data_IF_176191807917
#
_entry.id   IF_176191807917
#
_cell.length_a   1.000
_cell.length_b   1.000
_cell.length_c   1.000
_cell.angle_alpha   90.00
_cell.angle_beta   90.00
_cell.angle_gamma   90.00
#
_symmetry.space_group_name_H-M   'P 1'
#
loop_
_entity.id
_entity.type
_entity.pdbx_description
1 polymer ?
#
# COMPACT_ATOMS: atom_id res chain seq x y z
N UNK A 1 20.82 16.09 -11.02
CA UNK A 1 20.69 16.32 -9.43
C UNK A 1 19.27 16.24 -9.03
N UNK A 2 18.15 17.03 -9.86
CA UNK A 2 17.37 17.46 -9.46
C UNK A 2 16.08 16.19 -9.51
N UNK A 3 16.35 15.80 -11.23
CA UNK A 3 15.56 14.87 -11.46
C UNK A 3 15.57 13.68 -10.71
N UNK A 4 17.25 12.92 -10.34
CA UNK A 4 17.46 12.12 -9.15
C UNK A 4 16.45 12.10 -7.69
N UNK A 5 16.60 13.41 -7.29
CA UNK A 5 16.14 13.76 -6.08
C UNK A 5 14.19 13.64 -5.79
N UNK A 6 13.71 13.98 -7.22
CA UNK A 6 11.95 13.77 -7.87
C UNK A 6 11.76 12.24 -7.20
N UNK A 7 12.96 11.58 -8.44
CA UNK A 7 12.87 9.71 -8.58
C UNK A 7 12.76 9.19 -7.11
N UNK A 8 13.57 9.52 -6.61
CA UNK A 8 13.66 8.96 -4.66
C UNK A 8 12.33 9.62 -4.27
N UNK A 9 11.92 10.94 -4.17
CA UNK A 9 10.87 11.27 -2.76
C UNK A 9 9.46 10.52 -3.74
N UNK A 10 9.68 10.31 -5.19
CA UNK A 10 8.31 9.73 -6.12
C UNK A 10 8.33 8.03 -5.41
N UNK A 11 9.04 7.33 -5.11
CA UNK A 11 9.06 6.03 -4.60
C UNK A 11 8.62 6.21 -3.41
N UNK A 12 8.63 6.98 -2.60
CA UNK A 12 7.58 6.92 -0.98
C UNK A 12 6.34 7.52 -0.77
N UNK A 13 5.91 7.94 -2.43
CA UNK A 13 4.24 8.49 -2.00
C UNK A 13 3.94 7.63 -2.82
N UNK A 14 2.49 7.82 -2.51
CA UNK A 14 1.08 6.76 -3.79
C UNK A 14 1.04 7.79 -5.01
N UNK A 15 0.61 6.73 -6.33
CA UNK A 15 0.32 7.30 -7.76
C UNK A 15 -0.35 8.78 -7.64
N UNK A 16 -1.89 8.60 -6.84
CA UNK A 16 -3.18 9.02 -6.74
C UNK A 16 -1.86 10.58 -6.06
N UNK A 17 -1.03 10.69 -5.12
CA UNK A 17 0.19 11.62 -4.78
C UNK A 17 0.31 12.42 -5.85
N UNK A 18 1.32 11.46 -6.39
CA UNK A 18 1.70 11.81 -7.91
C UNK A 18 1.05 12.58 -9.12
N UNK A 19 0.08 12.00 -9.46
CA UNK A 19 -1.24 12.47 -10.23
C UNK A 19 -1.87 13.98 -9.70
N UNK A 20 -1.81 14.06 -8.86
CA UNK A 20 -1.87 15.77 -7.58
C UNK A 20 -1.02 16.53 -8.07
N UNK A 21 0.25 16.58 -7.77
CA UNK A 21 1.31 17.08 -8.21
C UNK A 21 1.27 17.39 -9.30
N UNK A 22 1.37 16.93 -10.09
CA UNK A 22 1.87 16.82 -11.74
C UNK A 22 0.53 17.82 -12.03
N UNK A 23 -0.63 17.62 -11.63
CA UNK A 23 -1.74 18.33 -12.43
C UNK A 23 -1.64 19.51 -11.66
N UNK A 24 -1.78 19.67 -10.00
CA UNK A 24 -1.35 20.74 -9.47
C UNK A 24 0.20 20.99 -8.39
N UNK A 25 1.06 21.47 -8.99
CA UNK A 25 2.98 21.63 -8.52
C UNK A 25 2.34 22.57 -7.61
N UNK A 26 1.78 23.20 -6.74
CA UNK A 26 1.70 24.37 -5.89
C UNK A 26 1.56 23.20 -4.66
N UNK A 27 2.31 23.97 -3.64
CA UNK A 27 1.67 23.15 -2.80
C UNK A 27 0.67 23.70 -1.45
N UNK A 28 -0.08 22.22 -0.82
CA UNK A 28 -1.37 22.84 -0.42
C UNK A 28 -1.05 23.83 0.77
N UNK A 29 -1.81 24.45 0.89
CA UNK A 29 -2.10 25.46 1.78
C UNK A 29 -3.06 25.68 2.87
N UNK A 30 -3.71 24.41 2.93
CA UNK A 30 -4.81 23.54 4.12
C UNK A 30 -4.83 22.26 3.83
N UNK A 31 -5.50 21.94 4.99
CA UNK A 31 -6.16 20.43 4.83
C UNK A 31 -7.06 20.03 3.77
N UNK A 32 -7.16 19.21 2.45
CA UNK A 32 -8.15 19.67 1.88
C UNK A 32 -8.37 18.31 1.84
N UNK A 33 -10.09 17.43 0.95
CA UNK A 33 -10.68 16.63 1.03
C UNK A 33 -11.21 16.32 -0.63
N UNK A 34 -10.85 15.04 -0.94
CA UNK A 34 -11.25 14.66 -2.32
C UNK A 34 -12.29 13.06 -2.43
N UNK A 35 -13.56 13.79 -2.54
CA UNK A 35 -14.58 12.27 -2.74
C UNK A 35 -14.26 11.69 -4.18
N UNK A 36 -13.53 10.32 -4.21
CA UNK A 36 -14.09 9.88 -5.70
C UNK A 36 -14.66 8.35 -5.41
N UNK A 37 -15.62 7.90 -6.52
CA UNK A 37 -15.37 6.29 -7.11
C UNK A 37 -14.47 5.58 -6.61
N UNK A 38 -14.31 4.20 -5.77
CA UNK A 38 -12.95 3.58 -5.60
C UNK A 38 -13.16 1.91 -5.20
N UNK A 39 -12.41 1.32 -5.54
CA UNK A 39 -12.56 0.41 -4.09
C UNK A 39 -10.95 0.10 -3.80
N UNK A 40 -11.01 -0.21 -2.14
CA UNK A 40 -10.36 0.26 -1.25
C UNK A 40 -10.37 -1.81 -0.90
N UNK A 41 -8.75 -1.93 -1.24
CA UNK A 41 -8.48 -2.98 -0.48
C UNK A 41 -7.46 -3.28 0.39
N UNK A 42 -8.06 -3.48 1.60
CA UNK A 42 -7.21 -3.84 3.15
C UNK A 42 -6.77 -5.36 3.71
N UNK A 43 -5.20 -5.55 3.55
CA UNK A 43 -4.32 -6.84 3.81
C UNK A 43 -3.78 -6.77 5.05
N UNK A 44 -4.27 -7.81 5.61
CA UNK A 44 -3.21 -8.22 6.87
C UNK A 44 -2.61 -9.10 6.84
N UNK A 45 -1.44 -9.23 7.51
CA UNK A 45 -0.64 -10.04 7.59
C UNK A 45 -0.79 -10.87 8.47
N UNK A 46 -1.20 -12.13 8.65
CA UNK A 46 -1.01 -13.06 9.70
C UNK A 46 0.13 -13.87 9.86
N UNK A 47 0.80 -13.65 11.46
CA UNK A 47 1.92 -14.14 11.99
C UNK A 47 2.90 -13.49 11.86
N UNK A 48 3.00 -11.85 11.32
CA UNK A 48 4.09 -11.07 11.64
C UNK A 48 4.61 -10.66 12.48
N UNK A 49 3.94 -10.42 13.48
CA UNK A 49 4.38 -9.96 14.62
C UNK A 49 5.27 -10.81 15.33
N UNK A 50 4.63 -12.05 15.18
CA UNK A 50 5.78 -13.50 16.03
C UNK A 50 6.81 -13.82 15.11
N UNK A 51 6.58 -13.56 13.65
CA UNK A 51 8.00 -13.62 12.87
C UNK A 51 9.35 -12.61 13.00
N UNK A 52 8.30 -11.04 13.46
CA UNK A 52 9.27 -10.04 13.38
C UNK A 52 10.10 -10.24 15.13
N UNK A 53 9.38 -10.86 16.14
CA UNK A 53 9.81 -11.01 17.68
C UNK A 53 11.30 -12.26 17.15
N UNK A 54 10.80 -13.34 16.44
CA UNK A 54 11.17 -14.46 16.31
C UNK A 54 13.24 -13.88 16.06
N UNK A 55 12.92 -13.06 14.84
CA UNK A 55 13.78 -12.30 14.27
C UNK A 55 14.68 -11.27 14.86
N UNK A 56 14.56 -10.64 15.50
CA UNK A 56 14.87 -9.49 16.60
C UNK A 56 15.50 -10.51 17.84
N UNK A 57 15.18 -11.59 18.52
CA UNK A 57 15.81 -12.12 19.35
C UNK A 57 17.19 -13.00 18.86
N UNK A 58 17.78 -13.14 17.46
CA UNK A 58 18.68 -13.78 16.99
C UNK A 58 19.80 -12.90 16.79
N UNK A 59 19.13 -11.24 17.05
CA UNK A 59 20.31 -10.03 17.35
C UNK A 59 20.25 -9.66 15.86
N UNK A 60 21.61 -8.64 15.37
CA UNK A 60 21.47 -7.94 14.18
C UNK A 60 21.30 -8.85 13.05
N UNK A 61 22.03 -9.64 12.67
CA UNK A 61 21.79 -10.60 11.93
C UNK A 61 20.34 -10.75 11.17
N UNK A 62 19.59 -11.28 12.49
CA UNK A 62 18.02 -11.74 12.25
C UNK A 62 17.16 -10.07 11.55
N UNK A 63 17.52 -9.08 12.25
CA UNK A 63 17.05 -7.79 11.62
C UNK A 63 17.41 -7.62 10.66
N UNK A 64 18.42 -8.00 9.84
CA UNK A 64 18.90 -7.72 8.71
C UNK A 64 18.41 -8.86 7.64
N UNK A 65 18.03 -10.10 8.05
CA UNK A 65 17.37 -11.03 7.38
C UNK A 65 15.73 -10.74 7.19
N UNK A 66 15.05 -10.15 8.32
CA UNK A 66 14.16 -9.96 8.49
C UNK A 66 13.76 -8.88 7.45
N UNK A 67 14.52 -7.54 7.70
CA UNK A 67 14.48 -6.60 6.47
C UNK A 67 14.57 -7.21 4.75
N UNK A 68 15.35 -8.01 4.70
CA UNK A 68 15.40 -8.83 3.37
C UNK A 68 14.19 -9.52 2.36
N UNK A 69 13.70 -10.33 3.89
CA UNK A 69 12.12 -10.67 3.47
C UNK A 69 11.71 -10.09 3.56
N UNK A 70 11.48 -9.04 4.53
CA UNK A 70 9.91 -7.73 4.10
C UNK A 70 9.95 -7.25 3.10
N UNK A 71 11.66 -6.94 2.23
CA UNK A 71 11.54 -6.23 0.96
C UNK A 71 11.06 -7.23 -0.28
N UNK A 72 11.39 -8.50 0.08
CA UNK A 72 10.85 -9.94 -1.10
C UNK A 72 9.12 -9.76 -0.88
N UNK A 73 8.91 -10.12 0.60
CA UNK A 73 7.53 -10.30 0.21
C UNK A 73 6.92 -8.92 -0.09
N UNK A 74 7.06 -7.47 0.82
CA UNK A 74 6.27 -6.52 -0.04
C UNK A 74 6.26 -6.28 -1.42
N UNK A 75 7.38 -6.46 -1.75
CA UNK A 75 8.37 -6.17 -3.07
C UNK A 75 6.93 -6.91 -4.28
N UNK A 76 6.12 -8.53 -3.91
CA UNK A 76 5.61 -9.24 -4.84
C UNK A 76 3.87 -8.76 -4.99
N UNK A 77 3.54 -8.42 -3.47
CA UNK A 77 2.34 -7.84 -2.82
C UNK A 77 1.86 -6.19 -3.79
N UNK A 78 2.96 -5.46 -3.83
CA UNK A 78 3.50 -3.87 -4.85
C UNK A 78 3.12 -4.68 -5.92
N UNK A 79 4.07 -5.36 -6.70
CA UNK A 79 3.49 -6.18 -8.01
C UNK A 79 2.27 -6.54 -8.50
N UNK A 80 1.91 -7.42 -7.74
CA UNK A 80 0.65 -8.09 -7.64
C UNK A 80 -0.52 -6.55 -7.79
N UNK A 81 -0.48 -5.77 -7.02
CA UNK A 81 -1.44 -4.76 -6.85
C UNK A 81 -1.17 -3.13 -8.08
N UNK A 82 0.04 -3.40 -8.44
CA UNK A 82 0.23 -2.79 -9.46
C UNK A 82 0.37 -3.23 -11.16
N UNK A 83 0.09 -4.45 -11.07
CA UNK A 83 -0.20 -5.08 -12.01
C UNK A 83 -1.71 -5.56 -12.41
N UNK A 84 -2.74 -5.47 -11.50
CA UNK A 84 -3.61 -5.07 -11.25
C UNK A 84 -4.46 -4.01 -11.71
N UNK A 85 -3.57 -3.07 -12.26
CA UNK A 85 -3.71 -1.42 -11.83
C UNK A 85 -4.59 -0.75 -11.04
N UNK A 86 -4.23 -1.14 -9.64
CA UNK A 86 -3.85 -0.60 -8.03
C UNK A 86 -3.10 0.55 -8.19
N UNK A 87 -3.09 1.20 -7.17
CA UNK A 87 -1.91 1.96 -6.20
C UNK A 87 -1.81 1.40 -4.75
N UNK A 88 -0.43 1.48 -4.34
CA UNK A 88 -0.24 1.20 -3.38
C UNK A 88 -0.26 1.98 -2.41
N UNK A 89 -1.31 2.68 -1.58
CA UNK A 89 -1.31 4.05 -0.31
C UNK A 89 -0.28 4.35 0.78
N UNK A 90 -0.24 2.87 1.23
CA UNK A 90 0.72 2.24 2.29
C UNK A 90 0.83 1.28 2.52
N UNK A 91 1.54 1.13 3.33
CA UNK A 91 1.98 0.12 4.75
C UNK A 91 1.59 0.42 5.84
N UNK A 92 0.78 -0.03 7.00
CA UNK A 92 0.33 0.15 8.24
C UNK A 92 0.72 -0.68 9.10
N UNK A 93 1.84 -0.72 9.09
CA UNK A 93 2.69 -1.83 10.11
C UNK A 93 2.70 -2.74 9.42
N UNK A 94 1.76 -4.17 9.86
CA UNK A 94 2.10 -5.06 9.35
C UNK A 94 0.58 -5.06 8.05
N UNK A 95 -0.31 -4.40 7.83
CA UNK A 95 -1.32 -4.01 7.30
C UNK A 95 -0.58 -3.31 5.59
N UNK A 96 -1.50 -3.83 4.75
CA UNK A 96 -0.90 -3.06 3.24
C UNK A 96 -2.73 -2.70 2.62
N UNK A 97 -2.80 -1.30 2.55
CA UNK A 97 -3.82 -0.49 1.74
C UNK A 97 -3.09 0.00 0.36
N UNK A 98 -4.30 -0.80 -0.38
CA UNK A 98 -4.25 0.00 -1.60
C UNK A 98 -5.68 0.20 -2.65
N UNK A 99 -5.54 0.97 -3.83
CA UNK A 99 -6.76 1.45 -3.77
C UNK A 99 -6.84 1.37 -5.87
N UNK A 100 -8.27 1.23 -6.35
CA UNK A 100 -8.43 1.12 -7.53
C UNK A 100 -9.57 2.44 -8.01
N UNK A 101 -9.02 3.45 -8.33
CA UNK A 101 -9.99 4.75 -8.88
C UNK A 101 -10.47 5.02 -9.57
N UNK A 102 -12.13 4.98 -9.90
CA UNK A 102 -13.19 4.37 -10.51
C UNK A 102 -13.60 5.61 -11.25
N UNK A 103 -12.50 7.09 -11.32
CA UNK A 103 -13.13 8.37 -11.65
C UNK A 103 -13.28 8.57 -13.29
N UNK A 104 -12.87 7.45 -14.44
CA UNK A 104 -12.78 7.14 -15.47
C UNK A 104 -13.23 6.12 -15.93
N UNK A 105 -13.92 5.21 -15.09
CA UNK A 105 -14.37 4.18 -15.59
C UNK A 105 -15.42 3.67 -14.44
N UNK A 106 -16.43 2.75 -14.96
CA UNK A 106 -17.06 2.13 -13.88
C UNK A 106 -16.36 1.59 -12.63
N UNK A 107 -17.69 1.81 -11.50
CA UNK A 107 -17.09 0.94 -10.47
C UNK A 107 -16.74 -0.21 -10.42
N UNK A 108 -17.51 -1.11 -10.96
CA UNK A 108 -17.35 -2.25 -11.69
C UNK A 108 -16.51 -2.84 -11.77
N UNK A 109 -15.74 -2.37 -12.94
CA UNK A 109 -14.81 -2.43 -13.36
C UNK A 109 -13.57 -2.53 -12.94
N UNK A 110 -13.63 -1.50 -11.79
CA UNK A 110 -12.51 -1.70 -10.75
C UNK A 110 -12.56 -2.05 -9.73
N UNK A 111 -13.34 -3.09 -9.45
CA UNK A 111 -13.86 -3.72 -8.62
C UNK A 111 -13.57 -5.30 -8.78
N UNK A 112 -13.75 -5.65 -10.34
CA UNK A 112 -13.45 -6.98 -10.64
C UNK A 112 -11.65 -6.78 -11.16
N UNK A 113 -10.69 -5.70 -11.28
CA UNK A 113 -9.44 -5.79 -10.77
C UNK A 113 -9.30 -5.83 -9.64
N UNK A 114 -9.64 -5.60 -8.61
CA UNK A 114 -9.08 -5.83 -7.17
C UNK A 114 -9.55 -6.77 -6.80
N UNK A 115 -11.13 -7.41 -7.07
CA UNK A 115 -11.26 -8.99 -6.62
C UNK A 115 -10.06 -9.69 -7.76
N UNK A 116 -9.91 -10.03 -8.56
CA UNK A 116 -8.76 -10.39 -9.37
C UNK A 116 -7.34 -10.25 -8.52
N UNK A 117 -7.15 -9.23 -8.43
CA UNK A 117 -5.79 -9.33 -7.17
C UNK A 117 -5.78 -10.01 -6.05
N UNK A 118 -6.82 -9.46 -5.60
CA UNK A 118 -7.18 -10.51 -4.04
C UNK A 118 -7.23 -11.77 -4.12
N UNK A 119 -7.65 -12.47 -5.02
CA UNK A 119 -7.69 -13.67 -5.30
C UNK A 119 -6.34 -14.15 -5.53
N UNK A 120 -5.76 -13.85 -6.31
CA UNK A 120 -4.44 -14.17 -6.51
C UNK A 120 -3.36 -14.20 -5.78
N UNK A 121 -3.69 -12.88 -4.95
CA UNK A 121 -2.83 -12.57 -3.37
C UNK A 121 -2.88 -13.97 -2.46
N UNK A 122 -4.35 -13.96 -2.60
CA UNK A 122 -4.98 -15.35 -1.72
C UNK A 122 -4.46 -16.85 -2.41
N UNK A 123 -4.08 -16.97 -3.64
CA UNK A 123 -3.74 -18.34 -4.02
C UNK A 123 -2.06 -18.20 -4.17
N UNK A 124 -1.18 -17.43 -4.09
CA UNK A 124 -0.03 -17.17 -4.01
C UNK A 124 0.88 -17.23 -2.41
N UNK A 125 -0.29 -16.85 -1.65
CA UNK A 125 0.21 -16.19 -0.34
C UNK A 125 -0.49 -16.97 0.82
N UNK A 126 -1.03 -18.07 0.48
CA UNK A 126 -1.97 -18.80 1.51
C UNK A 126 -0.85 -19.88 1.87
N UNK A 127 -0.28 -19.81 3.10
CA UNK A 127 0.54 -20.84 3.85
C UNK A 127 1.81 -20.30 3.39
N UNK A 128 2.43 -19.43 2.75
CA UNK A 128 3.38 -18.68 1.96
C UNK A 128 4.55 -18.75 3.14
N UNK A 129 5.47 -20.12 2.66
CA UNK A 129 6.57 -20.32 3.59
C UNK A 129 7.78 -19.05 3.17
N UNK A 130 8.19 -18.19 4.46
CA UNK A 130 8.94 -17.50 4.35
C UNK A 130 10.51 -17.22 5.21
N UNK A 131 10.51 -18.13 5.35
CA UNK A 131 11.47 -19.02 6.50
C UNK A 131 11.17 -20.11 7.02
N UNK A 132 12.13 -21.18 7.40
CA UNK A 132 12.25 -22.34 8.06
C UNK A 132 11.33 -22.31 8.94
N UNK A 133 9.97 -22.82 9.01
CA UNK A 133 8.94 -23.20 10.31
C UNK A 133 8.11 -21.89 10.37
N UNK A 134 8.39 -21.22 9.64
CA UNK A 134 7.59 -19.54 9.12
C UNK A 134 6.90 -19.19 7.90
N UNK A 135 5.66 -19.24 8.44
CA UNK A 135 4.62 -19.24 7.24
C UNK A 135 3.84 -18.16 7.44
N UNK A 136 3.52 -17.02 6.55
CA UNK A 136 2.54 -16.24 6.47
C UNK A 136 1.08 -16.42 5.52
N UNK A 137 0.11 -15.83 6.00
CA UNK A 137 -1.19 -15.63 5.60
C UNK A 137 -1.30 -14.30 5.53
N UNK A 138 -2.61 -13.52 4.10
CA UNK A 138 -3.33 -12.45 4.26
C UNK A 138 -4.75 -12.39 4.88
N UNK A 139 -5.50 -11.72 4.96
CA UNK A 139 -6.74 -11.50 5.71
C UNK A 139 -7.00 -9.98 4.70
N UNK A 140 -7.91 -10.68 3.79
CA UNK A 140 -8.16 -9.27 2.81
C UNK A 140 -9.90 -9.23 2.72
N UNK A 141 -9.96 -7.72 3.11
CA UNK A 141 -11.22 -6.94 2.60
C UNK A 141 -11.08 -5.98 1.48
N UNK A 142 -12.09 -5.85 0.98
CA UNK A 142 -12.54 -5.34 -0.27
C UNK A 142 -13.61 -4.18 0.45
N UNK A 143 -13.69 -2.81 0.04
CA UNK A 143 -14.84 -2.03 0.39
C UNK A 143 -15.06 -1.24 -0.94
N UNK A 144 -15.65 -1.10 -1.80
CA UNK A 144 -16.38 -0.37 -3.10
C UNK A 144 -17.22 0.96 -2.84
N UNK A 145 -17.41 1.62 -3.08
CA UNK A 145 -17.83 2.77 -3.07
C UNK A 145 -17.45 4.54 -3.12
N UNK A 146 -18.25 4.62 -2.84
CA UNK A 146 -17.22 6.50 -3.11
C UNK A 146 -16.06 6.72 -1.42
N UNK A 147 -15.46 7.19 -1.63
CA UNK A 147 -14.19 7.17 -0.94
C UNK A 147 -13.57 8.47 -0.29
N UNK A 148 -13.53 9.01 0.28
CA UNK A 148 -12.63 9.98 0.52
C UNK A 148 -11.08 10.14 1.19
N UNK A 149 -10.52 10.95 -0.41
CA UNK A 149 -8.87 11.02 0.12
C UNK A 149 -8.88 12.59 0.77
N UNK A 150 -8.00 12.19 2.00
CA UNK A 150 -7.90 13.19 2.55
C UNK A 150 -6.20 13.61 2.94
N UNK A 151 -6.12 14.75 2.55
CA UNK A 151 -4.84 15.49 3.00
C UNK A 151 -4.64 16.19 4.26
N UNK A 152 -3.84 16.11 5.18
CA UNK A 152 -4.16 16.14 6.79
C UNK A 152 -2.73 16.80 7.15
N UNK A 153 -3.24 18.01 7.84
CA UNK A 153 -1.58 18.21 8.64
C UNK A 153 -1.15 19.55 7.69
N UNK A 154 0.31 20.04 7.29
CA UNK A 154 0.76 21.04 7.01
C UNK A 154 1.46 21.66 7.95
N UNK A 155 1.61 20.96 9.49
CA UNK A 155 2.69 21.87 10.07
C UNK A 155 4.00 21.29 10.03
N UNK A 156 5.29 22.10 9.99
CA UNK A 156 6.16 22.25 9.60
C UNK A 156 6.53 21.67 8.60
N UNK A 157 5.33 21.65 7.29
CA UNK A 157 5.57 21.34 6.19
C UNK A 157 5.69 19.83 6.11
N UNK A 158 4.60 19.20 7.12
CA UNK A 158 4.49 17.92 7.67
C UNK A 158 3.14 17.77 6.46
N UNK A 159 2.61 16.71 5.56
CA UNK A 159 1.26 16.09 4.88
C UNK A 159 1.55 14.74 5.43
N UNK A 160 0.52 14.36 5.85
CA UNK A 160 -0.38 13.05 6.14
C UNK A 160 -1.65 12.66 4.54
N UNK A 161 -1.30 11.47 3.83
CA UNK A 161 -2.32 11.11 3.19
C UNK A 161 -3.09 10.03 3.45
N UNK A 162 -4.71 10.20 3.25
CA UNK A 162 -5.02 9.16 4.13
C UNK A 162 -6.71 8.91 3.01
N UNK A 163 -6.93 7.23 3.53
CA UNK A 163 -8.37 7.18 2.67
C UNK A 163 -9.41 7.08 3.83
N UNK A 164 -10.54 7.65 3.67
CA UNK A 164 -11.48 7.17 4.35
C UNK A 164 -12.84 7.44 4.32
N UNK A 165 -13.98 6.51 4.51
CA UNK A 165 -15.37 6.58 4.24
C UNK A 165 -15.96 5.42 4.43
#
# INVERSE_FOLDING_TARGET
MASTLLKTLASYVPALILQRVATEPAPLRAPATQRLPAVVLYADVMGFTLMAEQFAQQGPAGLEDLTNLLNAYFGQLVDLVMTHGGDVVKFAGDALVALWPASDEPLSTAAQRAAQCAIEIQQRFHEYQVAEGIRLSLRIGLGAGEVMAAHLGGIFGRWEFMLTG
#
